data_IF_730756398398
#
_entry.id   IF_730756398398
#
_cell.length_a   1.000
_cell.length_b   1.000
_cell.length_c   1.000
_cell.angle_alpha   90.00
_cell.angle_beta   90.00
_cell.angle_gamma   90.00
#
_symmetry.space_group_name_H-M   'P 1'
#
loop_
_entity.id
_entity.type
_entity.pdbx_description
1 polymer ?
#
# COMPACT_ATOMS: atom_id res chain seq x y z
N UNK A 1 -22.84 -21.63 -4.05
CA UNK A 1 -22.13 -19.95 -4.82
C UNK A 1 -21.96 -20.56 -3.24
N UNK A 2 -20.52 -19.69 -3.16
CA UNK A 2 -19.74 -19.42 -1.84
C UNK A 2 -20.17 -18.55 -1.05
N UNK A 3 -20.76 -18.38 0.23
CA UNK A 3 -21.39 -18.00 0.82
C UNK A 3 -20.40 -16.80 1.47
N UNK A 4 -19.90 -15.47 1.02
CA UNK A 4 -19.27 -14.81 1.79
C UNK A 4 -19.01 -14.15 3.10
N UNK A 5 -20.82 -13.92 3.55
CA UNK A 5 -21.55 -13.62 4.97
C UNK A 5 -21.28 -14.37 5.86
N UNK A 6 -20.78 -16.12 5.81
CA UNK A 6 -20.52 -17.02 6.50
C UNK A 6 -19.43 -16.63 7.82
N UNK A 7 -19.90 -16.41 8.89
CA UNK A 7 -19.24 -15.69 9.79
C UNK A 7 -17.77 -16.86 10.30
N UNK A 8 -18.11 -18.37 10.08
CA UNK A 8 -16.55 -19.05 10.19
C UNK A 8 -15.63 -19.13 9.18
N UNK A 9 -15.96 -18.73 7.75
CA UNK A 9 -15.22 -18.34 6.46
C UNK A 9 -14.57 -17.09 7.18
N UNK A 10 -15.51 -16.03 7.82
CA UNK A 10 -14.80 -14.60 7.71
C UNK A 10 -13.17 -15.10 8.40
N UNK A 11 -13.92 -16.06 9.78
CA UNK A 11 -12.46 -15.88 11.00
C UNK A 11 -11.92 -17.08 10.75
N UNK A 12 -11.69 -17.65 9.78
CA UNK A 12 -11.11 -18.47 9.07
C UNK A 12 -9.82 -17.24 8.22
N UNK A 13 -10.69 -16.77 7.04
CA UNK A 13 -9.57 -15.67 6.66
C UNK A 13 -9.10 -14.93 7.56
N UNK A 14 -9.59 -14.04 8.43
CA UNK A 14 -8.72 -13.18 9.58
C UNK A 14 -7.54 -14.28 10.12
N UNK A 15 -8.06 -15.80 10.59
CA UNK A 15 -7.20 -16.05 10.92
C UNK A 15 -5.66 -16.74 10.05
N UNK A 16 -5.79 -17.01 9.01
CA UNK A 16 -4.80 -16.66 7.76
C UNK A 16 -3.98 -15.57 7.42
N UNK A 17 -4.61 -14.48 7.31
CA UNK A 17 -4.26 -13.11 7.01
C UNK A 17 -3.59 -12.19 8.17
N UNK A 18 -3.57 -12.72 9.62
CA UNK A 18 -3.21 -12.68 10.70
C UNK A 18 -2.17 -13.17 10.77
N UNK A 19 -1.86 -14.26 10.17
CA UNK A 19 -0.54 -15.57 10.21
C UNK A 19 0.44 -14.56 9.30
N UNK A 20 -0.03 -14.64 8.02
CA UNK A 20 0.61 -13.91 6.86
C UNK A 20 0.96 -12.69 7.80
N UNK A 21 0.47 -11.49 8.11
CA UNK A 21 1.22 -9.92 8.31
C UNK A 21 2.23 -10.60 9.25
N UNK A 22 2.39 -11.06 10.17
CA UNK A 22 3.20 -11.84 11.23
C UNK A 22 4.49 -12.39 10.88
N UNK A 23 4.21 -13.59 9.72
CA UNK A 23 5.22 -13.91 8.68
C UNK A 23 5.85 -13.03 7.62
N UNK A 24 4.88 -11.59 7.41
CA UNK A 24 5.96 -10.48 6.45
C UNK A 24 6.72 -9.27 7.39
N UNK A 25 5.82 -9.41 8.19
CA UNK A 25 6.59 -8.81 9.55
C UNK A 25 7.97 -9.07 10.40
N UNK A 26 7.92 -10.75 10.61
CA UNK A 26 9.28 -11.06 10.70
C UNK A 26 10.34 -11.54 9.19
N UNK A 27 9.95 -11.86 8.13
CA UNK A 27 10.61 -11.08 7.43
C UNK A 27 11.60 -10.28 7.08
N UNK A 28 10.75 -9.18 7.08
CA UNK A 28 10.63 -7.47 7.30
C UNK A 28 11.79 -6.93 7.70
N UNK A 29 11.99 -7.58 9.26
CA UNK A 29 12.30 -7.38 10.64
C UNK A 29 13.92 -8.01 10.22
N UNK A 30 13.88 -8.97 9.90
CA UNK A 30 15.02 -9.69 9.30
C UNK A 30 16.26 -8.78 8.11
N UNK A 31 15.19 -8.58 7.06
CA UNK A 31 15.95 -7.78 5.94
C UNK A 31 16.60 -6.74 6.62
N UNK A 32 15.46 -5.76 7.57
CA UNK A 32 15.71 -4.29 8.08
C UNK A 32 16.72 -4.73 8.85
N UNK A 33 16.82 -5.68 9.72
CA UNK A 33 18.47 -6.38 10.30
C UNK A 33 19.87 -6.16 9.63
N UNK A 34 19.53 -6.88 8.20
CA UNK A 34 20.60 -7.44 7.08
C UNK A 34 21.26 -5.84 6.58
N UNK A 35 20.28 -4.80 6.38
CA UNK A 35 20.58 -3.60 5.85
C UNK A 35 20.91 -2.65 6.43
N UNK A 36 20.13 -2.68 7.99
CA UNK A 36 20.45 -1.19 8.97
C UNK A 36 21.96 -1.53 8.76
N UNK A 37 22.57 -2.26 8.81
CA UNK A 37 24.14 -1.46 9.32
C UNK A 37 24.88 -1.14 7.99
N UNK A 38 24.10 -1.26 6.55
CA UNK A 38 25.07 -1.02 5.51
C UNK A 38 24.36 0.72 5.27
N UNK A 39 22.69 0.49 4.79
CA UNK A 39 22.04 1.39 4.51
C UNK A 39 21.91 2.72 5.28
N UNK A 40 21.45 2.41 6.71
CA UNK A 40 20.98 3.60 7.78
C UNK A 40 21.40 3.85 8.58
N UNK A 41 23.30 3.27 8.86
CA UNK A 41 23.81 3.44 10.12
C UNK A 41 25.11 4.36 8.87
N UNK A 42 25.23 4.74 7.41
CA UNK A 42 25.98 5.19 6.79
C UNK A 42 25.23 6.43 6.68
N UNK A 43 23.91 6.73 6.24
CA UNK A 43 23.29 7.62 6.20
C UNK A 43 23.27 8.72 7.84
N UNK A 44 22.69 7.61 9.23
CA UNK A 44 23.23 8.21 10.48
C UNK A 44 24.37 8.38 10.65
N UNK A 45 25.45 8.25 10.72
CA UNK A 45 26.65 8.24 11.00
C UNK A 45 27.40 9.49 9.72
N UNK A 46 26.73 10.37 8.96
CA UNK A 46 26.98 11.04 7.63
C UNK A 46 28.43 10.77 6.79
N UNK A 47 28.24 9.30 7.15
CA UNK A 47 29.52 8.65 6.14
C UNK A 47 28.86 8.68 4.72
N UNK A 48 27.34 8.78 4.47
CA UNK A 48 27.25 8.79 2.90
C UNK A 48 26.05 9.97 2.76
N UNK A 49 26.82 10.66 1.54
CA UNK A 49 26.14 11.58 1.18
C UNK A 49 24.47 11.64 0.82
N UNK A 50 23.68 12.22 1.68
CA UNK A 50 22.18 12.23 1.27
C UNK A 50 21.65 12.63 -0.27
N UNK A 51 21.45 11.34 -1.05
CA UNK A 51 21.20 11.35 -2.58
C UNK A 51 19.63 11.61 -2.53
N UNK A 52 19.33 12.45 -3.02
CA UNK A 52 17.74 12.78 -3.40
C UNK A 52 16.79 11.13 -3.46
N UNK A 53 17.82 10.36 -4.43
CA UNK A 53 17.02 8.83 -3.84
C UNK A 53 16.98 8.36 -3.15
N UNK A 54 17.63 8.67 -1.91
CA UNK A 54 17.10 7.57 -0.93
C UNK A 54 15.95 8.35 -0.05
N UNK A 55 15.10 9.52 -0.35
CA UNK A 55 14.41 9.80 0.21
C UNK A 55 13.06 9.00 0.07
N UNK A 56 12.71 8.76 -0.81
CA UNK A 56 11.61 7.83 -1.49
C UNK A 56 11.64 6.07 -0.58
N UNK A 57 13.05 5.79 -0.67
CA UNK A 57 13.43 4.55 -0.79
C UNK A 57 12.69 4.20 1.17
N UNK A 58 13.51 5.53 2.01
CA UNK A 58 13.52 5.44 3.79
C UNK A 58 12.09 5.29 3.27
N UNK A 59 11.19 6.49 2.94
CA UNK A 59 9.78 6.55 2.88
C UNK A 59 8.86 5.58 3.15
N UNK A 60 9.43 4.36 1.40
CA UNK A 60 8.58 2.83 1.75
C UNK A 60 9.07 2.40 3.00
N UNK A 61 9.92 2.11 3.10
CA UNK A 61 10.55 1.36 4.03
C UNK A 61 10.30 1.31 5.54
N UNK A 62 9.90 2.62 6.04
CA UNK A 62 9.58 3.06 7.58
C UNK A 62 8.06 3.01 7.49
N UNK A 63 7.38 3.70 6.34
CA UNK A 63 5.55 2.92 6.18
C UNK A 63 5.27 2.02 6.10
N UNK A 64 5.96 1.16 5.58
CA UNK A 64 5.65 -0.58 5.43
C UNK A 64 5.81 -0.73 6.84
N UNK A 65 6.82 -0.78 7.00
CA UNK A 65 7.61 -1.22 8.60
C UNK A 65 6.26 -0.82 9.48
N UNK A 66 5.77 0.28 9.67
CA UNK A 66 4.99 0.97 10.92
C UNK A 66 3.51 0.23 10.31
N UNK A 67 3.42 0.51 9.06
CA UNK A 67 2.14 -0.42 8.72
C UNK A 67 1.83 -2.06 8.95
N UNK A 68 2.90 -2.99 9.28
CA UNK A 68 2.88 -3.97 9.37
C UNK A 68 3.27 -4.40 11.64
N UNK A 69 3.33 -3.29 11.73
CA UNK A 69 3.97 -3.54 13.67
C UNK A 69 2.39 -3.39 13.72
N UNK A 70 1.52 -2.24 13.06
CA UNK A 70 0.38 -1.87 13.21
C UNK A 70 -0.81 -3.13 13.36
N UNK A 71 -0.76 -3.73 11.75
CA UNK A 71 -0.80 -4.65 11.83
C UNK A 71 -1.09 -6.12 12.80
N UNK A 72 -0.12 -6.11 13.48
CA UNK A 72 0.14 -7.16 13.86
C UNK A 72 -0.27 -7.00 15.51
N UNK A 73 -0.13 -5.68 15.79
CA UNK A 73 -0.37 -4.86 17.15
C UNK A 73 -1.76 -4.94 17.45
N UNK A 74 -2.75 -4.49 16.39
CA UNK A 74 -4.04 -4.17 16.69
C UNK A 74 -4.66 -5.08 17.02
N UNK A 75 -4.75 -6.53 16.68
CA UNK A 75 -5.41 -7.84 17.30
C UNK A 75 -5.59 -8.18 18.69
N UNK A 76 -4.12 -7.83 18.78
CA UNK A 76 -3.75 -8.03 20.57
C UNK A 76 -4.17 -6.89 20.99
N UNK A 77 -4.30 -5.86 21.02
CA UNK A 77 -4.63 -4.67 21.73
C UNK A 77 -5.84 -4.68 21.94
N UNK A 78 -7.00 -5.09 20.64
CA UNK A 78 -8.13 -5.22 20.80
C UNK A 78 -8.65 -7.06 21.52
N UNK A 79 -7.89 -7.81 21.62
CA UNK A 79 -8.08 -8.80 22.88
C UNK A 79 -7.66 -8.50 24.20
N UNK A 80 -6.80 -7.74 24.53
CA UNK A 80 -6.46 -6.91 25.71
C UNK A 80 -7.58 -6.35 26.53
N UNK A 81 -7.91 -5.34 25.21
CA UNK A 81 -8.72 -4.13 26.29
C UNK A 81 -10.07 -4.22 24.86
N UNK A 82 -11.49 -4.92 25.80
CA UNK A 82 -12.45 -5.17 25.34
C UNK A 82 -13.01 -3.59 25.14
N UNK A 83 -13.85 -2.81 24.54
CA UNK A 83 -14.16 -1.71 24.44
C UNK A 83 -15.50 -1.73 24.77
N UNK A 84 -16.42 -1.53 26.02
CA UNK A 84 -17.86 -1.59 26.38
C UNK A 84 -18.42 -0.86 25.69
N UNK A 85 -18.34 0.53 24.72
CA UNK A 85 -18.89 1.42 24.13
C UNK A 85 -19.30 1.09 22.26
N UNK A 86 -20.16 1.63 22.06
CA UNK A 86 -20.68 0.99 20.81
C UNK A 86 -19.59 2.44 19.61
N UNK A 87 -19.02 3.02 19.94
CA UNK A 87 -18.10 3.43 19.86
C UNK A 87 -16.76 3.32 19.64
N UNK A 88 -16.22 3.57 18.34
CA UNK A 88 -14.73 2.61 18.49
C UNK A 88 -13.50 3.58 18.15
N UNK A 89 -12.78 3.54 20.09
CA UNK A 89 -11.96 4.61 20.08
C UNK A 89 -10.91 4.36 18.95
N UNK A 90 -10.07 5.45 18.33
CA UNK A 90 -9.45 5.85 18.12
C UNK A 90 -9.30 5.63 16.21
N UNK A 91 -10.31 5.99 15.53
CA UNK A 91 -10.51 6.30 14.10
C UNK A 91 -9.28 6.92 13.41
N UNK A 92 -8.38 7.76 14.27
CA UNK A 92 -7.67 8.40 13.85
C UNK A 92 -6.09 8.13 13.75
N UNK A 93 -5.83 6.56 14.28
CA UNK A 93 -4.63 5.95 13.96
C UNK A 93 -4.91 4.97 13.12
N UNK A 94 -6.03 3.93 12.73
CA UNK A 94 -6.55 3.73 12.02
C UNK A 94 -5.98 4.25 10.51
N UNK A 95 -6.94 5.18 10.50
CA UNK A 95 -6.73 6.34 9.31
C UNK A 95 -5.17 6.37 8.75
N UNK A 96 -4.20 6.80 9.72
CA UNK A 96 -2.74 7.02 9.46
C UNK A 96 -2.27 5.61 9.27
N UNK A 97 -2.33 4.81 9.83
CA UNK A 97 -1.78 3.21 9.71
C UNK A 97 -1.96 2.73 8.25
N UNK A 98 -3.54 3.21 7.47
CA UNK A 98 -3.94 3.18 6.03
C UNK A 98 -3.37 4.01 5.45
N UNK A 99 -3.60 5.30 5.30
CA UNK A 99 -2.00 6.40 5.18
C UNK A 99 -0.84 5.88 4.81
N UNK A 100 -0.33 5.20 5.26
CA UNK A 100 0.91 4.87 5.75
C UNK A 100 1.05 3.72 4.93
N UNK A 101 0.41 2.57 4.81
CA UNK A 101 0.39 1.44 3.60
C UNK A 101 -0.09 2.27 2.31
N UNK A 102 -0.82 2.91 2.11
CA UNK A 102 -0.85 3.73 0.47
C UNK A 102 0.10 4.67 0.34
N UNK A 103 1.19 5.61 1.29
CA UNK A 103 1.95 5.98 1.11
C UNK A 103 3.48 5.35 0.92
N UNK A 104 3.67 4.19 1.40
CA UNK A 104 4.77 3.34 1.50
C UNK A 104 4.53 2.39 -0.11
N UNK A 105 3.28 2.07 -0.54
CA UNK A 105 3.11 2.09 -1.80
C UNK A 105 3.67 3.02 -3.52
N UNK A 106 2.88 4.04 -3.02
CA UNK A 106 3.31 5.66 -3.57
C UNK A 106 4.67 5.83 -3.60
N UNK A 107 5.13 5.71 -2.62
CA UNK A 107 7.00 5.83 -2.45
C UNK A 107 7.82 4.45 -3.05
N UNK A 108 7.10 3.65 -3.34
CA UNK A 108 7.83 2.28 -4.27
C UNK A 108 7.42 2.55 -5.29
N UNK A 109 6.38 3.16 -5.95
CA UNK A 109 6.24 3.48 -7.33
C UNK A 109 6.87 4.77 -7.88
N UNK A 110 7.74 5.87 -6.99
CA UNK A 110 8.62 6.52 -6.70
C UNK A 110 10.14 6.18 -7.05
N UNK A 111 10.33 5.07 -6.05
CA UNK A 111 11.53 4.43 -6.29
C UNK A 111 11.88 3.71 -7.34
N UNK A 112 10.60 3.17 -8.11
CA UNK A 112 10.76 2.62 -9.45
C UNK A 112 10.61 3.74 -10.79
N UNK A 113 9.91 4.90 -10.96
CA UNK A 113 10.31 5.71 -11.42
C UNK A 113 11.73 6.59 -11.30
N UNK A 114 12.47 6.60 -10.29
CA UNK A 114 13.56 7.17 -10.05
C UNK A 114 14.59 6.61 -10.98
N UNK A 115 14.47 5.26 -11.26
CA UNK A 115 14.83 4.16 -11.92
C UNK A 115 14.98 4.81 -13.85
N UNK A 116 13.45 5.16 -14.31
CA UNK A 116 13.45 5.66 -15.44
C UNK A 116 14.01 7.44 -15.50
N UNK A 117 13.80 8.25 -14.65
CA UNK A 117 14.68 9.84 -14.56
C UNK A 117 15.97 9.36 -14.67
N UNK A 118 16.98 8.39 -13.89
CA UNK A 118 18.53 8.42 -14.42
C UNK A 118 18.87 7.97 -15.82
N UNK A 119 17.82 7.14 -16.47
CA UNK A 119 17.62 6.85 -17.54
C UNK A 119 17.38 7.78 -18.68
N UNK A 120 16.62 8.86 -18.05
CA UNK A 120 16.09 10.20 -19.40
C UNK A 120 16.20 11.05 -18.88
N UNK A 121 17.78 11.04 -17.96
CA UNK A 121 18.54 12.77 -17.33
C UNK A 121 18.96 13.64 -18.50
N UNK A 122 19.00 13.47 -19.91
CA UNK A 122 18.94 14.19 -21.01
C UNK A 122 17.88 14.74 -21.54
N UNK A 123 16.54 14.44 -21.02
CA UNK A 123 15.49 15.36 -21.81
C UNK A 123 14.54 15.64 -20.08
N UNK A 124 15.45 17.04 -20.06
CA UNK A 124 14.99 17.90 -18.52
C UNK A 124 13.30 18.17 -18.73
N UNK A 125 12.30 17.62 -19.93
CA UNK A 125 10.90 17.65 -19.94
C UNK A 125 10.53 16.77 -19.05
N UNK A 126 11.11 15.40 -19.90
CA UNK A 126 10.29 13.70 -19.40
C UNK A 126 10.84 14.18 -17.76
N UNK A 127 11.56 14.37 -17.42
CA UNK A 127 12.32 14.30 -15.79
C UNK A 127 11.20 15.39 -14.98
N UNK A 128 11.06 16.25 -15.47
CA UNK A 128 10.11 17.00 -14.66
C UNK A 128 8.65 16.78 -14.37
N UNK A 129 8.49 15.61 -15.45
CA UNK A 129 6.67 15.92 -15.61
C UNK A 129 6.84 14.26 -14.51
N UNK A 130 7.70 13.29 -14.74
CA UNK A 130 7.69 12.31 -13.96
C UNK A 130 7.83 12.65 -12.81
N UNK A 131 8.82 13.84 -12.26
CA UNK A 131 8.62 13.99 -10.81
C UNK A 131 7.30 14.91 -10.27
N UNK A 132 6.86 15.80 -11.30
CA UNK A 132 5.57 16.50 -10.73
C UNK A 132 4.42 15.00 -10.77
N UNK A 133 4.29 13.97 -11.49
CA UNK A 133 3.27 12.81 -11.64
C UNK A 133 3.43 12.19 -10.23
N UNK A 134 4.60 11.79 -9.74
CA UNK A 134 5.10 10.91 -8.77
C UNK A 134 4.43 11.44 -7.45
N UNK A 135 5.07 13.13 -7.45
CA UNK A 135 4.56 14.02 -5.63
C UNK A 135 3.23 14.31 -6.10
N UNK A 136 2.50 14.46 -6.68
CA UNK A 136 0.97 14.50 -7.02
C UNK A 136 0.43 12.58 -6.56
N UNK A 137 0.92 11.70 -6.84
CA UNK A 137 0.73 10.66 -6.58
C UNK A 137 0.82 10.33 -5.14
N UNK A 138 1.57 10.79 -4.40
CA UNK A 138 2.64 11.00 -2.88
C UNK A 138 1.02 11.07 -2.09
N UNK A 139 0.93 12.26 -2.52
CA UNK A 139 -0.13 13.53 -1.78
C UNK A 139 -1.13 13.04 -1.98
N UNK A 140 -1.52 12.69 -2.82
CA UNK A 140 -2.90 12.28 -3.35
C UNK A 140 -3.50 10.63 -2.74
N UNK A 141 -2.16 9.92 -2.39
CA UNK A 141 -2.44 8.37 -2.40
C UNK A 141 -2.79 8.37 -0.84
N UNK A 142 -1.95 9.68 0.37
CA UNK A 142 -2.03 9.79 1.91
C UNK A 142 -3.23 10.51 1.68
N UNK A 143 -4.25 11.34 1.14
CA UNK A 143 -5.03 12.20 1.60
C UNK A 143 -6.54 11.61 0.94
N UNK A 144 -6.54 10.09 0.02
CA UNK A 144 -7.19 9.56 0.09
C UNK A 144 -7.50 8.77 1.08
N UNK A 145 -5.99 7.80 1.27
CA UNK A 145 -6.26 6.89 2.47
C UNK A 145 -6.65 7.68 3.73
N UNK A 146 -6.81 8.89 4.16
CA UNK A 146 -6.77 9.53 5.29
C UNK A 146 -8.33 9.75 5.72
N UNK A 147 -8.99 10.13 4.34
CA UNK A 147 -10.25 10.35 3.83
C UNK A 147 -10.96 9.62 3.26
N UNK A 148 -10.99 8.44 3.02
CA UNK A 148 -11.57 7.49 2.73
C UNK A 148 -11.35 6.31 3.68
N UNK A 149 -11.16 6.05 4.66
CA UNK A 149 -11.26 4.80 5.73
C UNK A 149 -11.81 5.51 6.77
N UNK A 150 -12.58 4.42 7.04
CA UNK A 150 -12.71 4.73 8.56
C UNK A 150 -13.81 3.96 9.42
N UNK A 151 -13.34 3.62 10.61
CA UNK A 151 -13.67 2.61 11.58
C UNK A 151 -15.44 2.62 11.40
N UNK A 152 -16.32 1.33 11.86
CA UNK A 152 -17.45 0.99 11.64
C UNK A 152 -17.39 -0.11 12.50
N UNK A 153 -18.45 -0.25 14.12
CA UNK A 153 -19.07 -0.66 14.99
C UNK A 153 -19.40 -2.02 14.31
N UNK A 154 -19.13 -3.13 14.28
CA UNK A 154 -20.22 -3.98 13.60
C UNK A 154 -20.77 -4.53 14.79
N UNK A 155 -22.19 -4.54 14.82
CA UNK A 155 -23.22 -5.23 16.11
C UNK A 155 -23.06 -6.73 16.31
N UNK A 156 -22.95 -7.46 15.18
CA UNK A 156 -22.86 -8.81 14.98
C UNK A 156 -21.59 -9.35 15.76
N UNK A 157 -20.68 -8.65 15.45
CA UNK A 157 -19.63 -9.51 16.26
C UNK A 157 -18.30 -8.77 17.10
N UNK A 158 -19.42 -7.71 17.18
CA UNK A 158 -19.21 -6.82 18.73
C UNK A 158 -17.26 -6.75 18.47
N UNK A 159 -16.84 -6.12 17.21
CA UNK A 159 -15.35 -5.52 16.99
C UNK A 159 -15.62 -3.99 16.00
N UNK A 160 -14.77 -3.47 15.83
CA UNK A 160 -14.49 -2.45 15.06
C UNK A 160 -14.08 -3.51 13.60
N UNK A 161 -14.83 -3.08 12.47
CA UNK A 161 -14.12 -3.04 11.54
C UNK A 161 -13.50 -1.83 10.67
N UNK A 162 -12.83 -2.19 9.62
CA UNK A 162 -12.38 -0.92 8.65
C UNK A 162 -13.06 -0.85 7.26
N UNK A 163 -13.97 0.15 7.25
CA UNK A 163 -14.88 0.51 5.90
C UNK A 163 -14.39 1.16 5.27
N UNK A 164 -14.63 1.41 4.11
CA UNK A 164 -14.24 2.04 2.87
C UNK A 164 -15.50 3.18 3.28
N UNK A 165 -15.19 4.25 3.67
CA UNK A 165 -16.38 5.33 3.52
C UNK A 165 -17.44 5.43 1.88
N UNK A 166 -18.25 5.23 1.62
CA UNK A 166 -19.31 5.10 0.67
C UNK A 166 -18.85 6.54 -0.52
N UNK A 167 -18.46 7.29 0.33
CA UNK A 167 -17.85 8.42 -0.66
C UNK A 167 -16.84 8.58 -1.21
N UNK A 168 -16.32 7.65 -0.82
CA UNK A 168 -14.74 7.79 -1.12
C UNK A 168 -14.15 6.18 -1.95
N UNK A 169 -15.95 5.47 -2.17
CA UNK A 169 -14.93 4.09 -2.93
C UNK A 169 -14.80 4.69 -4.36
N UNK A 170 -15.12 5.19 -5.05
CA UNK A 170 -14.57 6.14 -6.62
C UNK A 170 -13.10 6.22 -6.25
N UNK A 171 -12.78 7.15 -5.33
CA UNK A 171 -11.20 7.83 -5.02
C UNK A 171 -10.77 6.58 -4.81
N UNK A 172 -10.79 5.88 -4.37
CA UNK A 172 -9.98 4.74 -3.74
C UNK A 172 -9.78 3.85 -5.28
N UNK A 173 -10.94 3.67 -5.96
CA UNK A 173 -10.67 2.28 -6.64
C UNK A 173 -9.77 3.51 -8.01
N UNK A 174 -10.17 4.56 -8.07
CA UNK A 174 -9.34 5.36 -9.12
C UNK A 174 -7.96 5.57 -9.14
N UNK A 175 -7.64 5.87 -7.31
CA UNK A 175 -6.26 5.30 -6.99
C UNK A 175 -5.29 3.85 -7.39
N UNK A 176 -6.02 3.52 -7.27
CA UNK A 176 -5.55 1.82 -7.66
C UNK A 176 -5.32 1.43 -9.23
N UNK A 177 -6.56 1.80 -9.69
CA UNK A 177 -6.40 2.00 -10.91
C UNK A 177 -4.50 2.86 -11.61
N UNK A 178 -4.80 4.10 -11.28
CA UNK A 178 -4.03 5.16 -11.71
C UNK A 178 -2.51 4.82 -10.91
N UNK A 179 -2.50 3.71 -9.84
CA UNK A 179 -1.02 3.25 -9.82
C UNK A 179 -0.47 1.94 -10.46
N UNK A 180 -1.26 1.14 -10.57
CA UNK A 180 -1.15 -0.08 -11.52
C UNK A 180 -1.22 0.58 -12.69
N UNK A 181 -2.06 1.24 -13.54
CA UNK A 181 -1.52 2.22 -15.14
C UNK A 181 0.09 2.58 -14.83
N UNK A 182 0.73 3.62 -13.66
CA UNK A 182 1.27 4.25 -13.75
C UNK A 182 2.72 3.34 -13.30
N UNK A 183 2.49 2.53 -12.69
CA UNK A 183 4.22 1.87 -12.66
C UNK A 183 3.58 0.78 -13.49
N UNK A 184 2.97 0.72 -14.75
CA UNK A 184 3.15 0.06 -16.01
C UNK A 184 3.81 0.90 -16.97
N UNK A 185 3.14 2.11 -17.15
CA UNK A 185 3.89 3.43 -17.39
C UNK A 185 5.60 3.48 -18.01
N UNK A 186 5.47 3.59 -15.96
CA UNK A 186 7.11 3.45 -15.62
C UNK A 186 8.10 2.34 -16.45
N UNK A 187 7.15 1.09 -16.05
CA UNK A 187 8.19 0.17 -16.60
C UNK A 187 8.49 0.16 -18.19
N UNK A 188 7.53 0.14 -18.57
CA UNK A 188 7.75 0.58 -20.51
C UNK A 188 8.46 1.61 -20.52
N UNK A 189 8.77 2.64 -19.80
CA UNK A 189 9.43 3.85 -20.37
C UNK A 189 11.03 3.61 -19.76
N UNK A 190 11.47 2.78 -18.37
CA UNK A 190 12.40 2.06 -18.06
C UNK A 190 12.97 1.36 -19.09
N UNK A 191 12.06 0.58 -19.66
CA UNK A 191 12.45 -0.60 -20.81
C UNK A 191 12.82 0.63 -21.97
N UNK A 192 11.99 1.13 -22.50
CA UNK A 192 12.35 1.78 -24.01
C UNK A 192 13.80 2.85 -23.99
N UNK A 193 14.09 3.39 -22.17
CA UNK A 193 15.38 4.04 -22.23
C UNK A 193 16.44 3.13 -22.02
N UNK A 194 16.44 1.72 -21.72
CA UNK A 194 17.01 0.55 -21.96
C UNK A 194 17.86 0.59 -23.28
N UNK A 195 16.66 0.48 -24.17
CA UNK A 195 17.07 0.09 -25.52
C UNK A 195 17.53 1.44 -25.88
N UNK A 196 17.25 2.43 -26.17
CA UNK A 196 17.39 3.73 -26.22
C UNK A 196 19.29 3.97 -26.53
N UNK A 197 19.42 3.63 -25.00
CA UNK A 197 21.28 3.92 -24.64
C UNK A 197 21.60 2.91 -24.85
N UNK A 198 21.48 1.66 -25.57
CA UNK A 198 21.93 0.35 -25.87
C UNK A 198 22.30 -0.89 -25.27
N UNK A 199 21.80 -0.46 -23.95
CA UNK A 199 22.35 -1.08 -22.63
C UNK A 199 22.01 -2.97 -22.98
N UNK A 200 21.27 -3.45 -23.62
CA UNK A 200 20.93 -4.67 -24.07
C UNK A 200 22.06 -5.45 -23.85
N UNK A 201 21.82 -6.58 -22.73
CA UNK A 201 22.43 -7.57 -22.82
C UNK A 201 23.76 -7.72 -21.81
N UNK A 202 23.75 -6.14 -20.63
CA UNK A 202 24.31 -6.12 -19.89
C UNK A 202 23.41 -6.59 -18.37
N UNK A 203 24.64 -7.15 -17.53
CA UNK A 203 24.07 -7.66 -16.01
C UNK A 203 23.11 -6.48 -15.54
N UNK A 204 23.27 -5.50 -15.62
CA UNK A 204 22.45 -4.43 -15.19
C UNK A 204 21.32 -4.17 -15.45
N UNK A 205 21.04 -4.23 -17.03
CA UNK A 205 19.85 -4.54 -17.70
C UNK A 205 19.15 -5.58 -16.98
N UNK A 206 19.39 -6.74 -17.10
CA UNK A 206 19.14 -8.00 -16.38
C UNK A 206 18.23 -7.38 -15.20
N UNK A 207 19.30 -7.59 -14.49
CA UNK A 207 18.80 -6.93 -12.55
C UNK A 207 17.63 -5.88 -12.89
N UNK A 208 17.60 -4.35 -13.43
CA UNK A 208 16.59 -3.81 -13.72
C UNK A 208 15.03 -4.32 -13.84
N UNK A 209 15.30 -5.24 -15.20
CA UNK A 209 13.96 -5.84 -15.41
C UNK A 209 13.41 -6.94 -14.72
N UNK A 210 14.25 -7.33 -13.88
CA UNK A 210 13.60 -8.60 -13.31
C UNK A 210 13.13 -7.77 -12.14
N UNK A 211 13.99 -6.81 -11.26
CA UNK A 211 13.33 -6.23 -10.21
C UNK A 211 12.00 -5.47 -10.49
N UNK A 212 12.39 -4.62 -11.57
CA UNK A 212 10.64 -3.81 -11.96
C UNK A 212 9.54 -4.88 -12.29
N UNK A 213 9.77 -5.98 -13.48
CA UNK A 213 8.96 -6.91 -13.67
C UNK A 213 8.61 -7.57 -12.46
N UNK A 214 9.12 -8.19 -11.39
CA UNK A 214 8.79 -8.86 -10.10
C UNK A 214 7.99 -7.66 -9.84
N UNK A 215 8.23 -6.63 -9.24
CA UNK A 215 7.34 -5.73 -8.52
C UNK A 215 6.12 -6.16 -9.33
N UNK A 216 6.03 -5.19 -10.58
CA UNK A 216 4.51 -5.22 -11.31
C UNK A 216 3.62 -6.40 -11.30
N UNK A 217 4.32 -7.61 -11.35
CA UNK A 217 3.88 -8.61 -11.30
C UNK A 217 3.07 -8.78 -9.71
N UNK A 218 3.80 -8.56 -8.66
CA UNK A 218 3.44 -8.50 -7.37
C UNK A 218 2.03 -7.61 -7.00
N UNK A 219 2.48 -6.18 -7.57
CA UNK A 219 1.14 -5.63 -7.72
C UNK A 219 0.12 -5.79 -8.13
N UNK A 220 -0.07 -6.38 -9.29
CA UNK A 220 -0.92 -6.96 -10.13
C UNK A 220 -1.64 -8.00 -9.38
N UNK A 221 -0.76 -9.11 -8.64
CA UNK A 221 -1.71 -10.06 -8.13
C UNK A 221 -2.37 -9.65 -7.07
N UNK A 222 -2.11 -8.47 -6.03
CA UNK A 222 -2.38 -7.96 -5.15
C UNK A 222 -3.74 -7.05 -5.30
N UNK A 223 -3.28 -5.75 -6.67
CA UNK A 223 -4.42 -4.86 -6.64
C UNK A 223 -5.78 -5.97 -7.36
N UNK A 224 -5.21 -6.46 -8.34
CA UNK A 224 -6.84 -6.84 -9.15
C UNK A 224 -7.44 -7.74 -8.39
N UNK A 225 -7.32 -8.42 -7.11
CA UNK A 225 -8.33 -9.19 -6.08
C UNK A 225 -9.11 -7.79 -5.55
N UNK A 226 -8.37 -6.95 -5.01
CA UNK A 226 -9.24 -5.86 -4.39
C UNK A 226 -10.16 -5.12 -5.56
N UNK A 227 -9.26 -4.80 -6.72
CA UNK A 227 -10.30 -4.11 -7.62
C UNK A 227 -11.43 -4.76 -7.89
N UNK A 228 -11.26 -5.62 -8.09
CA UNK A 228 -12.25 -7.00 -8.39
C UNK A 228 -14.13 -7.20 -6.74
N UNK A 229 -13.20 -6.74 -6.23
CA UNK A 229 -13.61 -6.99 -4.79
C UNK A 229 -14.45 -5.58 -4.58
N UNK A 230 -14.23 -4.58 -5.36
CA UNK A 230 -14.71 -3.43 -5.05
C UNK A 230 -15.55 -3.04 -6.02
N UNK A 231 -15.24 -3.60 -7.32
CA UNK A 231 -16.47 -3.49 -8.80
C UNK A 231 -17.14 -4.71 -8.40
N UNK A 232 -17.28 -5.23 -8.06
CA UNK A 232 -18.26 -6.84 -8.03
C UNK A 232 -19.42 -6.77 -6.36
N UNK A 233 -19.01 -5.53 -5.85
CA UNK A 233 -20.19 -5.11 -4.79
C UNK A 233 -20.46 -6.54 -3.92
N UNK A 234 -19.54 -7.49 -3.62
CA UNK A 234 -19.80 -8.72 -2.85
C UNK A 234 -20.70 -8.30 -1.72
N UNK A 235 -20.34 -7.45 -1.38
CA UNK A 235 -20.73 -7.09 0.51
C UNK A 235 -21.76 -5.79 0.12
N UNK A 236 -22.38 -5.50 -1.27
CA UNK A 236 -23.50 -4.47 -1.37
C UNK A 236 -24.81 -4.81 -0.86
N UNK A 237 -24.94 -5.94 -1.03
CA UNK A 237 -26.25 -6.19 0.04
C UNK A 237 -26.25 -6.45 1.27
N UNK A 238 -25.14 -6.57 2.20
CA UNK A 238 -24.81 -6.20 3.67
C UNK A 238 -25.05 -4.66 4.45
N UNK A 239 -24.86 -3.71 3.23
CA UNK A 239 -24.50 -2.29 3.48
C UNK A 239 -25.95 -1.89 3.24
N UNK A 240 -26.86 -2.50 2.37
CA UNK A 240 -28.18 -2.11 1.94
C UNK A 240 -29.31 -2.53 2.81
N UNK A 241 -28.73 -3.57 3.76
CA UNK A 241 -29.58 -4.09 5.09
C UNK A 241 -29.52 -3.54 6.02
N UNK A 242 -28.15 -2.65 6.41
CA UNK A 242 -27.74 -2.25 7.32
C UNK A 242 -28.58 -0.57 7.57
N UNK A 243 -28.53 0.03 5.79
CA UNK A 243 -28.92 1.09 5.93
C UNK A 243 -30.62 1.32 6.15
N UNK A 244 -31.41 -0.10 6.01
CA UNK A 244 -32.50 -0.19 6.06
C UNK A 244 -32.80 -0.72 7.40
N UNK A 245 -31.91 -1.26 8.03
CA UNK A 245 -32.71 -1.60 9.74
C UNK A 245 -32.30 0.02 10.63
N UNK A 246 -31.39 0.70 9.93
CA UNK A 246 -30.41 1.77 10.82
C UNK A 246 -31.99 3.26 10.31
N UNK A 247 -33.12 3.07 9.74
CA UNK A 247 -34.24 3.95 9.47
C UNK A 247 -35.06 3.56 10.42
N UNK A 248 -34.96 4.21 11.91
CA UNK A 248 -36.30 4.02 12.79
C UNK A 248 -37.35 4.54 12.11
N UNK A 249 -38.42 4.23 11.96
CA UNK A 249 -39.93 4.69 12.21
C UNK A 249 -39.84 5.51 13.69
#
# INVERSE_FOLDING_TARGET
MVDWGDPELIDTIMVVYSGMCCFLFGMYLWYLALSFHKVELGLLTGRTQLQLSHGPYLIARYCCLATLIMLVWMPIVAKAFPSPSSSCPGTWYTRLVLAMGETALSAASYNLSLRAMILWNERKIVLWTLRIICLGQLVYSFVAAMIGTQQQWDPNHTYCTVGIVPSAKNVIMALLIFTLSWDAFILVMTLLGIRRKQLQGSAISVALLTQGMGYVAAQVTVIIPVLLGLLLQLNGECLRLQLSSASPN
#
